data_IF_547369006881
#
_entry.id   IF_547369006881
#
_cell.length_a   1.000
_cell.length_b   1.000
_cell.length_c   1.000
_cell.angle_alpha   90.00
_cell.angle_beta   90.00
_cell.angle_gamma   90.00
#
_symmetry.space_group_name_H-M   'P 1'
#
loop_
_entity.id
_entity.type
_entity.pdbx_description
1 polymer ?
#
# COMPACT_ATOMS: atom_id res chain seq x y z
N UNK A 1 -23.20 20.15 -77.85
CA UNK A 1 -23.78 19.09 -77.22
C UNK A 1 -23.25 18.70 -76.08
N UNK A 2 -23.97 19.53 -75.00
CA UNK A 2 -25.08 19.41 -73.97
C UNK A 2 -25.25 17.56 -73.28
N UNK A 3 -24.69 17.67 -72.19
CA UNK A 3 -25.61 17.09 -71.02
C UNK A 3 -26.52 15.26 -71.06
N UNK A 4 -26.10 14.68 -70.32
CA UNK A 4 -26.25 15.03 -69.15
C UNK A 4 -25.97 14.12 -68.04
N UNK A 5 -26.00 14.58 -66.65
CA UNK A 5 -25.75 14.01 -65.46
C UNK A 5 -26.69 12.75 -65.19
N UNK A 6 -26.06 11.64 -64.57
CA UNK A 6 -27.29 10.31 -64.02
C UNK A 6 -25.84 10.04 -62.65
N UNK A 7 -26.54 10.80 -61.25
CA UNK A 7 -27.49 10.20 -60.46
C UNK A 7 -26.99 8.65 -59.85
N UNK A 8 -26.70 8.28 -59.11
CA UNK A 8 -26.96 7.41 -57.92
C UNK A 8 -27.20 5.95 -58.06
N UNK A 9 -26.46 5.21 -57.63
CA UNK A 9 -26.69 4.30 -56.33
C UNK A 9 -25.68 3.59 -55.71
N UNK A 10 -25.84 3.90 -54.32
CA UNK A 10 -25.03 3.84 -53.65
C UNK A 10 -25.28 2.55 -52.99
N UNK A 11 -24.46 1.30 -53.15
CA UNK A 11 -24.99 -0.21 -52.29
C UNK A 11 -24.31 0.15 -50.91
N UNK A 12 -24.82 0.52 -50.31
CA UNK A 12 -24.80 0.14 -48.52
C UNK A 12 -24.73 -1.27 -48.25
N UNK A 13 -24.00 -2.20 -48.03
CA UNK A 13 -23.62 -3.28 -47.81
C UNK A 13 -23.48 -3.32 -46.19
N UNK A 14 -24.81 -3.87 -45.60
CA UNK A 14 -25.01 -3.39 -43.79
C UNK A 14 -24.28 -4.91 -43.41
N UNK A 15 -22.63 -4.63 -43.36
CA UNK A 15 -21.81 -5.59 -42.35
C UNK A 15 -22.31 -5.77 -41.24
N UNK A 16 -23.22 -6.47 -40.86
CA UNK A 16 -23.82 -6.74 -39.43
C UNK A 16 -22.97 -7.69 -38.55
N UNK A 17 -21.64 -6.67 -37.96
CA UNK A 17 -20.54 -7.13 -36.82
C UNK A 17 -21.38 -7.69 -35.56
N UNK A 18 -21.67 -8.58 -35.49
CA UNK A 18 -22.01 -8.92 -34.08
C UNK A 18 -20.82 -8.06 -32.64
N UNK A 19 -21.01 -7.62 -32.38
CA UNK A 19 -19.92 -6.92 -30.79
C UNK A 19 -20.36 -7.99 -30.08
N UNK A 20 -19.21 -8.73 -30.13
CA UNK A 20 -19.22 -8.99 -28.61
C UNK A 20 -18.82 -8.35 -27.88
N UNK A 21 -20.23 -7.95 -26.82
CA UNK A 21 -19.67 -7.33 -25.73
C UNK A 21 -18.87 -7.71 -24.48
N UNK A 22 -18.00 -7.69 -25.10
CA UNK A 22 -17.25 -7.90 -23.28
C UNK A 22 -17.39 -7.14 -22.31
N UNK A 23 -18.08 -7.44 -21.19
CA UNK A 23 -18.40 -6.84 -20.04
C UNK A 23 -17.05 -6.14 -19.82
N UNK A 24 -16.98 -5.28 -19.14
CA UNK A 24 -15.96 -4.02 -18.99
C UNK A 24 -15.54 -4.33 -17.39
N UNK A 25 -14.14 -4.63 -17.20
CA UNK A 25 -14.03 -5.15 -15.61
C UNK A 25 -14.49 -4.07 -14.62
N UNK A 26 -15.22 -4.98 -13.79
CA UNK A 26 -16.11 -4.08 -12.80
C UNK A 26 -14.94 -3.62 -11.41
N UNK A 27 -14.44 -2.64 -11.97
CA UNK A 27 -13.89 -1.60 -11.06
C UNK A 27 -13.93 -1.52 -9.56
N UNK A 28 -15.48 -1.58 -9.55
CA UNK A 28 -15.95 -1.29 -8.19
C UNK A 28 -16.08 -2.76 -7.04
N UNK A 29 -15.87 -3.71 -7.91
CA UNK A 29 -15.47 -5.22 -7.16
C UNK A 29 -14.23 -5.59 -7.41
N UNK A 30 -13.30 -5.04 -7.72
CA UNK A 30 -11.64 -4.99 -8.06
C UNK A 30 -11.67 -5.05 -6.26
N UNK A 31 -11.66 -6.00 -5.47
CA UNK A 31 -11.30 -6.04 -4.22
C UNK A 31 -9.54 -5.45 -4.40
N UNK A 32 -9.56 -4.63 -3.49
CA UNK A 32 -8.20 -4.14 -3.95
C UNK A 32 -7.30 -5.34 -2.62
N UNK A 33 -6.83 -6.11 -3.35
CA UNK A 33 -5.92 -6.68 -3.05
C UNK A 33 -4.73 -6.31 -2.00
N UNK A 34 -5.43 -5.79 -0.83
CA UNK A 34 -3.93 -4.61 0.03
C UNK A 34 -2.65 -5.92 -0.64
N UNK A 35 -1.70 -4.79 -1.01
CA UNK A 35 -0.83 -6.05 -1.33
C UNK A 35 -0.34 -6.17 -0.18
N UNK A 36 0.22 -7.05 -0.25
CA UNK A 36 1.09 -7.68 0.92
C UNK A 36 2.48 -6.20 1.27
N UNK A 37 2.22 -6.51 2.46
CA UNK A 37 3.44 -5.58 3.00
C UNK A 37 5.03 -6.43 3.16
N UNK A 38 5.57 -5.19 2.68
CA UNK A 38 7.12 -5.91 2.09
C UNK A 38 7.91 -4.92 2.58
N UNK A 39 9.19 -5.31 3.37
CA UNK A 39 10.32 -5.00 3.59
C UNK A 39 11.15 -5.08 2.23
N UNK A 40 11.84 -4.33 1.50
CA UNK A 40 12.81 -3.90 0.45
C UNK A 40 13.87 -3.62 0.40
N UNK A 41 14.89 -4.41 0.26
CA UNK A 41 16.38 -3.84 0.48
C UNK A 41 16.90 -4.20 1.74
N UNK A 42 18.07 -3.64 2.10
CA UNK A 42 18.53 -3.96 3.38
C UNK A 42 18.14 -2.75 4.86
N UNK A 43 18.10 -2.60 6.08
CA UNK A 43 18.37 -2.16 6.85
C UNK A 43 18.92 -0.46 6.83
N UNK A 44 19.59 -0.73 6.06
CA UNK A 44 20.25 0.62 5.86
C UNK A 44 20.03 1.26 4.86
N UNK A 45 19.45 0.73 3.73
CA UNK A 45 19.37 1.01 2.33
C UNK A 45 18.42 0.49 1.32
N UNK A 46 17.00 0.78 2.16
CA UNK A 46 16.03 0.44 1.90
C UNK A 46 14.32 0.53 1.88
N UNK A 47 13.28 0.18 1.46
CA UNK A 47 11.80 0.99 1.83
C UNK A 47 11.07 -0.46 2.65
N UNK A 48 9.29 0.34 2.60
CA UNK A 48 8.17 -1.04 3.40
C UNK A 48 7.53 0.13 2.39
N UNK A 49 7.17 -1.78 1.75
CA UNK A 49 5.71 -1.16 1.24
C UNK A 49 4.06 -1.29 2.28
N UNK A 50 3.22 -0.83 2.53
CA UNK A 50 2.34 -1.14 2.77
C UNK A 50 2.38 -1.38 4.77
N UNK A 51 3.74 -1.00 5.25
CA UNK A 51 3.60 -0.72 6.69
C UNK A 51 1.95 -0.55 7.73
N UNK A 52 2.22 -1.39 8.62
CA UNK A 52 0.85 -0.66 9.20
C UNK A 52 1.70 0.16 10.49
N UNK A 53 0.54 1.20 11.05
CA UNK A 53 1.07 1.59 12.43
C UNK A 53 1.11 1.03 13.86
N UNK A 54 1.99 1.26 14.52
CA UNK A 54 1.92 0.52 15.88
C UNK A 54 1.12 0.81 16.36
N UNK A 55 0.25 0.91 17.23
CA UNK A 55 -0.98 0.84 18.22
C UNK A 55 0.27 1.96 19.39
N UNK A 56 -0.63 2.68 19.79
CA UNK A 56 -0.25 4.49 20.40
C UNK A 56 0.02 3.34 21.95
N UNK A 57 -0.40 2.58 22.32
CA UNK A 57 -0.58 2.26 23.38
C UNK A 57 -0.82 0.83 23.40
N UNK A 58 -0.69 -0.44 24.47
CA UNK A 58 -1.06 -1.66 24.52
C UNK A 58 -0.66 -2.60 25.81
N UNK A 59 -0.65 -3.55 25.85
CA UNK A 59 -0.13 -4.25 27.46
C UNK A 59 1.34 -4.52 27.55
N UNK A 60 2.18 -3.28 28.56
CA UNK A 60 3.39 -3.37 28.67
C UNK A 60 3.88 -2.61 27.58
N UNK A 61 3.49 -1.45 27.27
CA UNK A 61 4.19 -1.07 26.10
C UNK A 61 3.37 0.80 25.83
N UNK A 62 3.97 1.25 25.22
CA UNK A 62 3.55 2.86 25.05
C UNK A 62 4.04 3.34 23.99
N UNK A 63 4.55 3.86 22.71
CA UNK A 63 4.62 4.72 21.48
C UNK A 63 4.98 5.91 22.47
N UNK A 64 5.89 6.36 22.15
CA UNK A 64 6.70 7.84 21.75
C UNK A 64 6.88 8.49 21.58
N UNK A 65 7.02 9.83 21.23
CA UNK A 65 7.38 10.96 19.81
C UNK A 65 6.25 10.74 18.85
N UNK A 66 5.59 10.43 19.18
CA UNK A 66 4.54 9.98 17.80
C UNK A 66 4.39 10.89 16.65
N UNK A 67 4.72 12.09 17.11
CA UNK A 67 5.12 13.26 15.95
C UNK A 67 6.13 13.12 15.05
N UNK A 68 6.79 12.29 14.75
CA UNK A 68 8.03 11.95 14.33
C UNK A 68 7.64 11.00 13.37
N UNK A 69 6.33 10.81 13.39
CA UNK A 69 5.96 9.82 12.31
C UNK A 69 7.04 8.62 11.98
N UNK A 70 7.94 8.17 12.79
CA UNK A 70 8.31 7.07 13.11
C UNK A 70 8.58 5.68 13.61
N UNK A 71 6.58 5.55 13.63
CA UNK A 71 6.05 4.12 14.35
C UNK A 71 5.66 3.14 13.63
N UNK A 72 5.79 3.50 12.12
CA UNK A 72 5.34 2.23 11.10
C UNK A 72 6.46 1.19 11.13
N UNK A 73 5.88 -0.21 10.95
CA UNK A 73 6.61 -1.36 10.71
C UNK A 73 5.77 -2.78 10.05
N UNK A 74 6.46 -3.82 9.73
CA UNK A 74 5.85 -4.86 9.13
C UNK A 74 5.17 -5.66 10.40
N UNK A 75 3.61 -6.32 9.83
CA UNK A 75 3.36 -6.79 11.14
C UNK A 75 4.08 -8.13 11.99
N UNK A 76 4.98 -8.71 11.59
CA UNK A 76 5.48 -8.88 12.41
C UNK A 76 6.50 -8.66 13.09
N UNK A 77 6.94 -6.91 12.76
CA UNK A 77 7.42 -6.54 14.19
C UNK A 77 6.58 -6.27 15.03
N UNK A 78 5.51 -5.75 14.43
CA UNK A 78 4.11 -5.22 15.18
C UNK A 78 3.34 -6.23 16.20
N UNK A 79 3.69 -7.46 15.97
CA UNK A 79 3.34 -8.52 16.46
C UNK A 79 4.14 -8.82 18.11
N UNK A 80 5.86 -8.97 17.82
CA UNK A 80 6.83 -8.99 18.31
C UNK A 80 6.74 -7.90 19.33
N UNK A 81 6.40 -6.35 18.94
CA UNK A 81 6.29 -5.42 20.13
C UNK A 81 5.24 -6.02 21.25
N UNK A 82 4.11 -6.49 20.61
CA UNK A 82 2.88 -6.52 21.60
C UNK A 82 3.32 -7.89 22.88
N UNK A 83 3.70 -8.97 22.01
CA UNK A 83 3.95 -9.80 22.48
C UNK A 83 4.90 -9.64 23.64
N UNK A 84 6.51 -9.21 23.39
CA UNK A 84 7.36 -7.90 24.28
C UNK A 84 6.65 -7.38 25.09
N UNK A 85 5.63 -6.80 25.07
CA UNK A 85 4.68 -6.12 25.85
C UNK A 85 4.06 -6.78 27.11
N UNK A 86 3.66 -7.78 26.55
CA UNK A 86 2.61 -8.60 27.21
C UNK A 86 3.85 -9.23 28.65
N UNK A 87 4.85 -9.82 28.15
CA UNK A 87 6.26 -10.28 28.90
C UNK A 87 6.38 -9.10 30.20
N UNK A 88 6.16 -7.99 29.53
CA UNK A 88 6.87 -7.21 30.24
C UNK A 88 5.80 -6.62 31.38
N UNK A 89 4.77 -6.51 30.98
CA UNK A 89 3.50 -6.19 31.81
C UNK A 89 3.55 -7.72 32.94
N UNK A 90 3.21 -8.75 32.58
CA UNK A 90 3.68 -9.84 33.70
C UNK A 90 4.72 -9.51 34.60
N UNK A 91 5.73 -8.48 34.40
CA UNK A 91 6.81 -8.12 35.23
C UNK A 91 6.61 -6.91 36.15
N UNK A 92 5.87 -6.32 35.54
CA UNK A 92 4.92 -5.27 36.09
C UNK A 92 5.36 -4.14 35.26
N UNK A 93 6.06 -3.80 34.26
CA UNK A 93 7.01 -2.41 33.58
C UNK A 93 6.16 -2.36 32.30
N UNK A 94 6.69 -1.07 31.81
CA UNK A 94 6.20 -0.63 30.93
C UNK A 94 7.62 -0.56 29.72
N UNK A 95 7.44 -0.58 28.18
CA UNK A 95 8.51 -0.72 27.15
C UNK A 95 7.89 0.39 26.60
N UNK A 96 8.60 1.79 26.08
CA UNK A 96 8.41 2.88 25.58
C UNK A 96 8.92 2.94 24.12
N UNK A 97 8.36 2.51 22.91
CA UNK A 97 8.50 2.43 21.84
C UNK A 97 9.34 3.27 21.62
N UNK A 98 10.66 3.75 20.90
CA UNK A 98 10.79 5.12 19.96
C UNK A 98 10.18 4.73 18.59
N UNK A 99 12.09 5.21 17.90
CA UNK A 99 11.87 5.19 16.23
C UNK A 99 11.81 3.83 15.65
N UNK A 100 10.93 3.54 14.82
CA UNK A 100 10.89 2.13 14.37
C UNK A 100 11.01 1.97 12.72
N UNK A 101 10.20 3.18 12.28
CA UNK A 101 10.35 2.89 10.89
C UNK A 101 9.37 4.10 10.33
N UNK A 102 9.75 4.80 9.24
CA UNK A 102 9.09 5.60 8.71
C UNK A 102 7.55 4.71 8.01
N UNK A 103 6.79 5.64 7.56
CA UNK A 103 5.87 4.92 6.58
C UNK A 103 6.15 4.19 5.19
N UNK A 104 6.97 4.84 4.24
CA UNK A 104 7.09 4.00 3.56
C UNK A 104 8.96 3.50 3.59
N UNK A 105 9.17 3.69 5.16
CA UNK A 105 10.65 3.39 4.95
C UNK A 105 11.74 4.27 4.71
N UNK A 106 13.28 4.07 4.34
CA UNK A 106 14.12 4.82 3.86
C UNK A 106 14.58 5.95 4.82
N UNK A 107 15.63 6.46 4.05
CA UNK A 107 17.09 7.14 4.91
C UNK A 107 16.07 8.07 5.76
N UNK A 108 16.20 8.23 7.33
CA UNK A 108 16.20 9.59 7.99
C UNK A 108 16.86 10.99 7.66
N UNK A 109 16.12 11.61 7.90
CA UNK A 109 16.70 12.86 7.82
C UNK A 109 17.63 13.02 9.32
N UNK A 110 17.35 12.49 10.00
CA UNK A 110 18.31 12.69 11.24
C UNK A 110 18.18 11.23 12.24
N UNK A 111 19.78 11.18 12.75
CA UNK A 111 19.36 10.05 13.87
C UNK A 111 19.28 8.68 13.05
N UNK A 112 19.87 7.68 12.92
CA UNK A 112 20.02 6.36 12.83
C UNK A 112 20.13 6.08 11.42
N UNK A 113 21.56 5.24 10.90
CA UNK A 113 21.31 4.82 9.90
C UNK A 113 20.46 3.83 9.03
N UNK A 114 19.95 2.88 9.68
CA UNK A 114 19.43 1.93 9.63
C UNK A 114 17.47 2.31 9.78
N UNK A 115 16.71 1.73 10.10
CA UNK A 115 15.15 1.56 10.04
C UNK A 115 14.75 1.99 8.61
N UNK A 116 14.79 1.63 7.79
CA UNK A 116 14.47 1.81 6.86
C UNK A 116 13.76 0.72 6.10
N UNK A 117 12.96 -0.25 6.57
CA UNK A 117 12.97 -1.49 6.14
C UNK A 117 11.58 -2.53 7.05
#
# INVERSE_FOLDING_TARGET
>A
MIFPRFITLSLLTLLGGALALTAAPDWSRAASSASATQSIGAYTAGCIRNSAAIPMEGEGFQVIRPGRGRYFANPETIEFIIDLGKRVNDAKGIILIGDVAQQTGGPMLDEHSSHQT
#
